data_IF_495878153729
#
_entry.id   IF_495878153729
#
_cell.length_a   1.000
_cell.length_b   1.000
_cell.length_c   1.000
_cell.angle_alpha   90.00
_cell.angle_beta   90.00
_cell.angle_gamma   90.00
#
_symmetry.space_group_name_H-M   'P 1'
#
loop_
_entity.id
_entity.type
_entity.pdbx_description
1 polymer ?
#
# COMPACT_ATOMS: atom_id res chain seq x y z
N UNK A 1 33.12 -25.04 45.52
CA UNK A 1 33.24 -23.80 45.13
C UNK A 1 32.81 -23.53 44.18
N UNK A 2 31.72 -22.65 44.66
CA UNK A 2 30.47 -21.98 43.64
C UNK A 2 30.57 -21.15 42.69
N UNK A 3 29.95 -20.61 41.64
CA UNK A 3 30.10 -19.90 40.87
C UNK A 3 29.07 -19.65 40.53
N UNK A 4 28.10 -18.46 41.15
CA UNK A 4 26.69 -18.12 40.15
C UNK A 4 26.86 -17.52 39.42
N UNK A 5 26.09 -17.50 38.47
CA UNK A 5 25.76 -16.15 37.12
C UNK A 5 24.30 -15.95 37.23
N UNK A 6 23.65 -15.12 37.39
CA UNK A 6 22.58 -14.83 36.83
C UNK A 6 22.43 -14.31 35.95
N UNK A 7 21.04 -15.14 35.04
CA UNK A 7 20.51 -14.67 33.58
C UNK A 7 19.35 -14.08 33.93
N UNK A 8 19.97 -12.19 33.17
CA UNK A 8 18.72 -11.70 33.44
C UNK A 8 17.50 -11.68 32.60
N UNK A 9 16.33 -12.08 32.82
CA UNK A 9 15.43 -12.38 31.65
C UNK A 9 14.52 -11.03 31.71
N UNK A 10 14.88 -10.97 30.48
CA UNK A 10 13.65 -9.23 29.77
C UNK A 10 11.98 -9.75 29.28
N UNK A 11 11.67 -9.42 30.42
CA UNK A 11 10.18 -9.56 30.38
C UNK A 11 9.40 -8.85 29.34
N UNK A 12 9.20 -9.31 28.05
CA UNK A 12 7.84 -8.76 26.91
C UNK A 12 6.94 -8.76 26.99
N UNK A 13 6.09 -7.75 27.58
CA UNK A 13 4.85 -7.56 27.83
C UNK A 13 4.27 -7.78 26.40
N UNK A 14 3.55 -8.50 25.98
CA UNK A 14 2.90 -8.31 24.43
C UNK A 14 1.08 -8.05 25.41
N UNK A 15 0.86 -6.37 25.46
CA UNK A 15 -0.51 -6.13 25.38
C UNK A 15 -1.30 -6.33 24.30
N UNK A 16 -1.96 -7.30 23.70
CA UNK A 16 -3.09 -7.76 23.27
C UNK A 16 -4.30 -6.45 23.36
N UNK A 17 -4.39 -5.89 22.21
CA UNK A 17 -6.24 -5.28 21.93
C UNK A 17 -6.28 -5.65 20.82
N UNK A 18 -7.60 -5.89 20.98
CA UNK A 18 -8.41 -6.60 19.98
C UNK A 18 -8.74 -5.60 18.61
N UNK A 19 -7.99 -6.14 17.72
CA UNK A 19 -7.66 -5.31 16.84
C UNK A 19 -9.28 -5.77 15.66
N UNK A 20 -10.47 -4.58 15.21
CA UNK A 20 -11.15 -4.59 14.64
C UNK A 20 -10.88 -4.84 13.25
N UNK A 21 -11.11 -5.80 12.58
CA UNK A 21 -10.79 -5.92 11.64
C UNK A 21 -11.17 -4.42 10.03
N UNK A 22 -10.27 -4.18 9.27
CA UNK A 22 -10.21 -4.00 8.46
C UNK A 22 -9.53 -3.85 7.36
N UNK A 23 -9.73 -4.87 6.13
CA UNK A 23 -9.02 -5.31 5.45
C UNK A 23 -8.93 -4.27 4.44
N UNK A 24 -7.71 -3.01 3.55
CA UNK A 24 -7.75 -2.20 2.73
C UNK A 24 -6.85 -2.26 1.95
N UNK A 25 -7.04 -3.13 0.83
CA UNK A 25 -5.59 -2.90 0.07
C UNK A 25 -6.06 -2.00 -1.17
N UNK A 26 -6.39 -0.87 -0.41
CA UNK A 26 -6.77 0.63 -0.78
C UNK A 26 -6.20 1.53 -0.05
N UNK A 27 -5.35 2.54 -0.81
CA UNK A 27 -4.51 3.42 -0.20
C UNK A 27 -5.02 3.77 1.24
N UNK A 28 -4.17 3.34 2.43
CA UNK A 28 -4.06 3.67 3.80
C UNK A 28 -4.18 5.38 3.63
N UNK A 29 -5.13 5.97 4.40
CA UNK A 29 -5.24 7.28 4.65
C UNK A 29 -3.76 6.93 5.84
N UNK A 30 -3.27 8.08 5.02
CA UNK A 30 -1.99 9.27 6.33
C UNK A 30 -3.04 9.72 7.12
N UNK A 31 -3.32 8.61 8.72
CA UNK A 31 -3.53 9.59 10.28
C UNK A 31 -2.79 10.66 10.10
N UNK A 32 -2.52 11.67 9.65
CA UNK A 32 -2.19 13.02 10.39
C UNK A 32 -3.40 13.85 10.89
N UNK A 33 -4.08 13.65 11.57
CA UNK A 33 -5.21 14.70 11.46
C UNK A 33 -4.81 15.66 13.23
N UNK A 34 -5.45 16.59 12.66
CA UNK A 34 -5.19 17.58 13.62
C UNK A 34 -6.77 18.09 14.05
N UNK A 35 -7.20 17.90 15.08
CA UNK A 35 -8.81 17.86 15.39
C UNK A 35 -9.63 18.77 15.14
N UNK A 36 -10.63 19.00 14.69
CA UNK A 36 -11.45 19.47 14.06
C UNK A 36 -12.68 20.14 15.21
N UNK A 37 -12.65 21.78 14.90
CA UNK A 37 -13.37 22.45 15.86
C UNK A 37 -13.91 22.86 14.97
N UNK A 38 -15.32 22.77 14.73
CA UNK A 38 -16.47 23.68 13.59
C UNK A 38 -16.61 25.04 14.21
N UNK A 39 -16.60 26.00 12.77
CA UNK A 39 -17.19 26.92 12.64
C UNK A 39 -17.88 27.28 11.48
N UNK A 40 -19.15 27.99 10.93
CA UNK A 40 -19.63 28.31 9.64
C UNK A 40 -18.80 29.79 9.61
N UNK A 41 -18.32 29.67 8.47
CA UNK A 41 -17.91 31.30 8.02
C UNK A 41 -17.35 31.71 6.64
N UNK A 42 -18.29 32.02 6.03
CA UNK A 42 -17.82 32.35 4.55
C UNK A 42 -16.64 33.26 4.69
N UNK A 43 -15.62 33.17 4.38
CA UNK A 43 -14.50 33.85 3.55
C UNK A 43 -13.56 33.64 3.05
N UNK A 44 -13.77 33.85 1.51
CA UNK A 44 -12.34 33.32 0.97
C UNK A 44 -11.49 34.34 0.98
N UNK A 45 -10.49 33.54 1.46
CA UNK A 45 -8.98 33.80 1.13
C UNK A 45 -8.22 32.56 1.31
N UNK A 46 -8.33 32.30 0.18
CA UNK A 46 -6.97 31.46 -0.17
C UNK A 46 -5.53 31.12 0.41
N UNK A 47 -5.49 30.93 1.89
CA UNK A 47 -3.65 31.29 2.81
C UNK A 47 -3.34 29.48 1.99
N UNK A 48 -2.64 29.83 1.20
CA UNK A 48 -1.87 28.89 0.74
C UNK A 48 -1.26 27.89 1.49
N UNK A 49 -1.35 26.94 1.92
CA UNK A 49 -0.85 25.51 2.58
C UNK A 49 0.46 25.07 1.79
N UNK A 50 1.50 25.58 2.79
CA UNK A 50 2.56 25.22 1.89
C UNK A 50 2.26 23.69 1.84
N UNK A 51 2.35 23.01 0.30
CA UNK A 51 2.88 21.43 0.78
C UNK A 51 4.14 20.91 1.49
N UNK A 52 3.81 19.87 1.60
CA UNK A 52 5.11 19.27 2.73
C UNK A 52 5.29 17.58 2.04
N UNK A 53 6.16 17.46 1.56
CA UNK A 53 6.75 16.35 0.78
C UNK A 53 5.92 15.27 1.97
N UNK A 54 5.40 14.26 1.38
CA UNK A 54 5.21 12.97 2.07
C UNK A 54 6.22 12.03 2.76
N UNK A 55 6.28 11.94 4.40
CA UNK A 55 7.44 11.21 4.52
C UNK A 55 7.89 10.03 4.52
N UNK A 56 6.76 9.33 4.30
CA UNK A 56 6.58 8.08 4.17
C UNK A 56 6.55 7.44 2.79
N UNK A 57 6.90 6.56 2.20
CA UNK A 57 6.49 5.93 0.94
C UNK A 57 6.04 4.04 0.89
N UNK A 58 5.08 3.83 0.14
CA UNK A 58 4.41 2.82 0.34
C UNK A 58 4.68 1.76 -1.70
N UNK A 59 4.61 0.59 -1.31
CA UNK A 59 4.56 -0.01 -2.54
C UNK A 59 3.84 0.69 -3.96
N UNK A 60 2.90 1.14 -3.54
CA UNK A 60 1.14 2.10 -4.44
C UNK A 60 2.06 3.10 -4.68
N UNK A 61 2.66 3.76 -3.66
CA UNK A 61 2.88 5.49 -3.89
C UNK A 61 3.99 5.07 -4.96
N UNK A 62 4.75 4.47 -4.40
CA UNK A 62 6.14 4.09 -5.27
C UNK A 62 5.98 3.78 -6.96
N UNK A 63 5.27 3.00 -6.79
CA UNK A 63 4.54 2.49 -8.35
C UNK A 63 4.03 3.61 -9.02
N UNK A 64 2.78 4.41 -8.58
CA UNK A 64 2.18 5.56 -8.84
C UNK A 64 3.17 6.72 -9.57
N UNK A 65 4.31 7.03 -8.86
CA UNK A 65 5.55 8.23 -9.42
C UNK A 65 5.85 7.65 -9.86
N UNK A 66 6.87 6.13 -10.37
CA UNK A 66 7.30 5.32 -11.52
C UNK A 66 6.44 5.27 -12.47
N UNK A 67 5.29 4.95 -12.80
CA UNK A 67 4.43 5.00 -13.79
C UNK A 67 4.05 6.45 -14.17
N UNK A 68 3.95 7.58 -13.32
CA UNK A 68 3.57 8.89 -13.98
C UNK A 68 3.66 9.83 -12.71
N UNK A 69 4.48 10.92 -12.52
CA UNK A 69 4.71 11.71 -11.84
C UNK A 69 3.29 12.26 -11.29
N UNK A 70 2.62 12.57 -12.15
CA UNK A 70 0.98 13.46 -11.97
C UNK A 70 0.19 12.53 -12.03
N UNK A 71 -0.02 11.03 -12.12
CA UNK A 71 -0.83 10.74 -11.34
C UNK A 71 -0.45 10.02 -9.69
N UNK A 72 0.69 10.43 -9.20
CA UNK A 72 1.22 10.26 -8.09
C UNK A 72 0.96 11.81 -7.27
N UNK A 73 0.72 12.80 -7.78
CA UNK A 73 0.31 13.81 -7.64
C UNK A 73 -1.14 13.97 -7.17
N UNK A 74 -1.99 13.55 -8.37
CA UNK A 74 -3.78 13.59 -8.33
C UNK A 74 -3.73 12.43 -7.00
N UNK A 75 -3.22 11.52 -6.50
CA UNK A 75 -3.70 10.46 -5.79
C UNK A 75 -2.95 11.03 -4.02
N UNK A 76 -1.90 11.36 -3.92
CA UNK A 76 -1.12 11.87 -2.94
C UNK A 76 -1.36 13.05 -2.37
N UNK A 77 -1.07 14.54 -3.46
CA UNK A 77 -1.27 15.29 -3.03
C UNK A 77 -2.13 15.99 -3.13
N UNK A 78 -3.02 15.63 -4.37
CA UNK A 78 -4.29 16.52 -4.74
C UNK A 78 -5.34 15.78 -4.00
N UNK A 79 -5.08 14.58 -3.75
CA UNK A 79 -6.19 13.65 -3.06
C UNK A 79 -7.56 13.34 -4.22
N UNK A 80 -7.54 13.50 -5.59
CA UNK A 80 -8.60 13.59 -6.37
C UNK A 80 -8.93 11.60 -5.99
N UNK A 81 -10.65 12.61 -6.42
CA UNK A 81 -11.36 10.65 -5.91
C UNK A 81 -11.28 10.18 -7.29
N UNK A 82 -11.26 8.64 -6.59
CA UNK A 82 -11.56 7.39 -8.06
C UNK A 82 -12.59 7.03 -7.46
N UNK A 83 -12.96 6.30 -8.77
CA UNK A 83 -14.24 5.28 -8.70
C UNK A 83 -13.76 3.83 -8.16
N UNK A 84 -15.19 3.66 -7.14
CA UNK A 84 -14.21 2.21 -6.91
C UNK A 84 -14.32 1.21 -8.27
N UNK A 85 -13.24 -0.01 -8.47
CA UNK A 85 -13.25 -0.62 -9.30
C UNK A 85 -13.74 -2.00 -9.07
N UNK A 86 -14.51 -2.70 -9.73
CA UNK A 86 -15.06 -3.96 -9.76
C UNK A 86 -13.63 -5.17 -9.21
N UNK A 87 -12.59 -4.87 -10.30
CA UNK A 87 -11.66 -6.10 -10.07
C UNK A 87 -10.81 -5.82 -8.88
N UNK A 88 -10.34 -3.92 -8.14
CA UNK A 88 -10.09 -3.93 -7.55
C UNK A 88 -10.68 -4.10 -5.26
N UNK A 89 -11.63 -4.04 -6.12
CA UNK A 89 -12.91 -4.59 -5.13
C UNK A 89 -12.67 -5.89 -4.18
N UNK A 90 -12.87 -6.68 -5.91
CA UNK A 90 -12.50 -8.41 -6.13
C UNK A 90 -11.36 -8.56 -5.23
N UNK A 91 -10.30 -7.92 -5.41
CA UNK A 91 -9.02 -8.37 -5.05
C UNK A 91 -9.65 -8.29 -3.34
N UNK A 92 -9.54 -7.22 -3.11
CA UNK A 92 -9.98 -7.02 -1.28
C UNK A 92 -10.54 -8.14 -1.00
N UNK A 93 -11.91 -8.52 -1.72
CA UNK A 93 -12.78 -9.75 -1.03
C UNK A 93 -12.46 -11.07 -0.97
N UNK A 94 -11.33 -10.67 -1.83
CA UNK A 94 -10.59 -12.49 -1.79
C UNK A 94 -9.29 -12.58 -0.43
N UNK A 95 -9.14 -11.39 -0.46
CA UNK A 95 -8.05 -11.33 0.27
C UNK A 95 -8.36 -11.39 1.81
N UNK A 96 -9.41 -10.59 1.90
CA UNK A 96 -10.63 -10.98 3.54
C UNK A 96 -10.85 -12.18 3.63
N UNK A 97 -11.29 -12.92 2.42
CA UNK A 97 -11.40 -14.56 2.48
C UNK A 97 -10.44 -15.27 2.90
N UNK A 98 -9.39 -14.94 2.19
CA UNK A 98 -8.39 -15.83 2.44
C UNK A 98 -7.64 -15.68 3.96
N UNK A 99 -7.72 -14.71 4.52
CA UNK A 99 -7.04 -13.87 5.58
C UNK A 99 -8.18 -14.73 6.77
N UNK A 100 -9.23 -14.32 6.94
CA UNK A 100 -10.19 -15.08 7.73
C UNK A 100 -10.81 -16.60 7.49
N UNK A 101 -9.94 -17.69 6.44
CA UNK A 101 -9.92 -18.37 6.59
C UNK A 101 -9.08 -19.43 7.82
N UNK A 102 -8.12 -18.71 7.96
CA UNK A 102 -6.87 -18.87 8.52
C UNK A 102 -7.13 -19.16 10.08
N UNK A 103 -8.48 -18.12 10.24
CA UNK A 103 -9.38 -18.03 11.96
C UNK A 103 -9.71 -20.16 12.27
N UNK A 104 -9.62 -20.71 11.24
CA UNK A 104 -10.56 -22.15 11.31
C UNK A 104 -9.58 -22.90 11.77
N UNK A 105 -10.25 -24.15 12.76
CA UNK A 105 -8.97 -24.93 12.92
C UNK A 105 -8.02 -25.64 11.70
N UNK A 106 -7.24 -26.24 11.49
CA UNK A 106 -6.45 -26.26 9.82
C UNK A 106 -7.56 -27.73 9.23
N UNK A 107 -7.88 -28.41 10.13
CA UNK A 107 -8.40 -29.14 9.43
C UNK A 107 -10.37 -28.60 8.79
N UNK A 108 -10.86 -27.47 9.20
CA UNK A 108 -11.73 -26.94 8.44
C UNK A 108 -11.12 -26.01 7.61
N UNK A 109 -10.30 -26.26 6.96
CA UNK A 109 -9.82 -24.68 6.22
C UNK A 109 -9.74 -25.62 4.26
N UNK A 110 -11.36 -25.69 4.25
CA UNK A 110 -11.79 -26.17 2.96
C UNK A 110 -12.35 -25.36 2.27
N UNK A 111 -12.53 -25.49 0.58
CA UNK A 111 -12.55 -25.15 -0.63
C UNK A 111 -14.09 -24.64 -0.07
N UNK A 112 -15.59 -25.17 0.19
CA UNK A 112 -16.26 -25.17 0.66
C UNK A 112 -16.90 -23.86 1.43
N UNK A 113 -15.73 -24.29 2.90
CA UNK A 113 -15.87 -23.25 3.70
C UNK A 113 -15.23 -21.37 3.59
N UNK A 114 -14.15 -22.00 2.72
CA UNK A 114 -14.19 -20.68 2.07
C UNK A 114 -14.71 -19.77 1.29
N UNK A 115 -15.37 -20.40 -0.12
CA UNK A 115 -16.47 -19.96 -0.59
C UNK A 115 -17.74 -19.58 0.62
N UNK A 116 -18.13 -20.40 1.72
CA UNK A 116 -18.89 -19.61 2.55
C UNK A 116 -18.86 -18.19 2.90
N UNK A 117 -17.60 -17.97 3.21
CA UNK A 117 -17.19 -16.56 3.89
C UNK A 117 -17.18 -15.16 2.61
N UNK A 118 -17.44 -15.63 1.11
CA UNK A 118 -17.74 -14.62 0.45
C UNK A 118 -18.79 -13.85 1.05
N UNK A 119 -19.97 -14.24 1.58
CA UNK A 119 -20.93 -13.03 1.21
C UNK A 119 -20.97 -12.56 2.48
N UNK A 120 -20.36 -12.99 3.56
CA UNK A 120 -19.99 -12.20 4.46
C UNK A 120 -18.97 -11.24 4.83
N UNK A 121 -18.19 -11.60 3.76
CA UNK A 121 -16.68 -10.44 3.76
C UNK A 121 -17.51 -9.34 2.81
N UNK A 122 -18.57 -9.53 2.04
CA UNK A 122 -19.13 -8.76 1.03
C UNK A 122 -19.67 -7.36 1.51
N UNK A 123 -20.46 -8.10 2.58
CA UNK A 123 -21.13 -7.46 3.74
C UNK A 123 -20.26 -6.39 4.35
N UNK A 124 -19.19 -7.07 5.26
CA UNK A 124 -18.32 -6.06 5.59
C UNK A 124 -17.61 -5.41 4.89
N UNK A 125 -17.19 -5.55 3.86
CA UNK A 125 -16.58 -4.14 2.81
C UNK A 125 -17.66 -3.62 2.61
N UNK A 126 -18.88 -3.46 2.33
CA UNK A 126 -19.79 -2.26 2.36
C UNK A 126 -20.21 -1.65 3.76
N UNK A 127 -19.93 -2.40 4.18
CA UNK A 127 -20.09 -1.81 5.69
C UNK A 127 -19.28 -0.60 6.05
N UNK A 128 -17.93 -1.14 5.90
CA UNK A 128 -16.77 -0.44 5.97
C UNK A 128 -16.53 0.90 4.79
N UNK A 129 -17.14 0.77 3.69
CA UNK A 129 -17.22 1.09 2.46
C UNK A 129 -18.06 1.24 1.65
N UNK A 130 -18.78 2.24 2.12
CA UNK A 130 -19.92 2.37 1.43
C UNK A 130 -20.62 3.01 0.13
N UNK A 131 -19.35 3.71 -0.33
CA UNK A 131 -19.41 3.97 -1.63
C UNK A 131 -19.25 3.16 -2.91
N UNK A 132 -19.12 1.37 -1.99
CA UNK A 132 -19.10 0.37 -2.81
C UNK A 132 -20.38 -0.23 -3.21
N UNK A 133 -21.08 0.90 -2.45
CA UNK A 133 -22.74 0.35 -3.57
C UNK A 133 -22.88 1.22 -4.67
N UNK A 134 -22.09 1.60 -5.59
CA UNK A 134 -22.07 2.49 -6.53
C UNK A 134 -21.80 1.34 -7.47
N UNK A 135 -20.97 0.89 -7.35
CA UNK A 135 -20.55 -0.48 -8.28
C UNK A 135 -21.35 -1.53 -8.88
N UNK A 136 -22.82 -1.18 -8.04
CA UNK A 136 -23.84 -2.39 -8.91
C UNK A 136 -25.19 -1.26 -8.36
N UNK A 137 -24.85 -0.06 -8.52
CA UNK A 137 -25.93 0.53 -8.18
C UNK A 137 -27.32 0.76 -9.72
N UNK A 138 -27.49 0.48 -10.80
CA UNK A 138 -27.67 -0.07 -12.22
C UNK A 138 -28.10 -1.76 -12.04
N UNK A 139 -27.82 -2.72 -11.12
CA UNK A 139 -28.08 -3.96 -11.47
C UNK A 139 -29.00 -4.34 -10.48
N UNK A 140 -30.54 -3.69 -11.13
CA UNK A 140 -32.10 -3.85 -10.88
C UNK A 140 -32.40 -5.17 -10.54
N UNK A 141 -31.41 -6.26 -10.79
CA UNK A 141 -32.11 -7.59 -10.66
C UNK A 141 -31.04 -8.49 -10.25
N UNK A 142 -29.97 -8.21 -9.86
CA UNK A 142 -28.85 -8.46 -8.83
C UNK A 142 -27.70 -9.20 -9.07
N UNK A 143 -28.05 -9.73 -11.12
CA UNK A 143 -27.63 -10.77 -11.66
C UNK A 143 -25.99 -10.55 -11.75
N UNK A 144 -25.46 -8.97 -12.06
CA UNK A 144 -24.28 -8.68 -12.11
C UNK A 144 -23.35 -9.00 -10.94
N UNK A 145 -23.87 -8.50 -9.66
CA UNK A 145 -23.57 -8.58 -8.59
C UNK A 145 -23.28 -10.02 -8.37
N UNK A 146 -24.21 -11.23 -8.41
CA UNK A 146 -23.75 -12.43 -8.49
C UNK A 146 -22.95 -13.23 -9.08
N UNK A 147 -22.86 -12.72 -10.20
CA UNK A 147 -21.58 -13.26 -11.27
C UNK A 147 -20.38 -12.41 -10.46
N UNK A 148 -20.39 -11.19 -10.12
CA UNK A 148 -18.84 -10.57 -9.62
C UNK A 148 -18.33 -11.87 -8.55
N UNK A 149 -19.66 -12.26 -7.66
CA UNK A 149 -19.32 -12.77 -6.17
C UNK A 149 -19.22 -14.29 -6.32
N UNK A 150 -19.47 -15.12 -7.90
CA UNK A 150 -19.14 -16.26 -8.16
C UNK A 150 -17.86 -16.21 -8.96
N UNK A 151 -17.28 -15.44 -9.20
CA UNK A 151 -15.75 -14.93 -10.00
C UNK A 151 -14.77 -14.79 -8.82
N UNK A 152 -15.18 -14.17 -7.48
CA UNK A 152 -14.29 -14.33 -6.35
C UNK A 152 -14.42 -15.64 -5.76
N UNK A 153 -15.45 -16.36 -5.76
CA UNK A 153 -15.81 -18.35 -5.20
C UNK A 153 -14.81 -18.86 -6.06
N UNK A 154 -14.81 -18.87 -7.37
CA UNK A 154 -13.58 -19.30 -8.14
C UNK A 154 -11.84 -18.61 -7.83
N UNK A 155 -12.14 -17.92 -7.49
CA UNK A 155 -10.73 -17.12 -7.32
C UNK A 155 -10.04 -18.44 -6.17
N UNK A 156 -11.07 -17.91 -4.90
CA UNK A 156 -10.88 -18.58 -4.08
C UNK A 156 -10.81 -19.83 -3.95
N UNK A 157 -11.70 -20.83 -4.62
CA UNK A 157 -11.21 -22.31 -4.73
C UNK A 157 -10.07 -22.52 -5.83
N UNK A 158 -9.74 -21.95 -7.05
CA UNK A 158 -8.53 -21.95 -7.61
C UNK A 158 -6.88 -21.96 -6.96
N UNK A 159 -7.10 -21.21 -5.08
CA UNK A 159 -5.99 -21.42 -4.32
C UNK A 159 -5.69 -22.20 -4.35
N UNK A 160 -6.82 -23.30 -3.51
CA UNK A 160 -6.65 -24.75 -3.08
C UNK A 160 -6.30 -25.78 -4.07
N UNK A 161 -5.73 -25.18 -5.17
CA UNK A 161 -4.92 -25.65 -5.99
C UNK A 161 -3.73 -25.50 -6.24
N UNK A 162 -3.34 -24.45 -5.75
CA UNK A 162 -2.21 -23.98 -5.35
C UNK A 162 -1.61 -24.50 -4.18
N UNK A 163 -2.28 -23.82 -3.31
CA UNK A 163 -1.80 -24.36 -1.31
C UNK A 163 -2.55 -25.16 -0.97
N UNK A 164 -1.73 -25.87 0.33
CA UNK A 164 -2.93 -26.66 0.98
C UNK A 164 -3.00 -25.69 2.29
N UNK A 165 -4.16 -25.54 3.16
CA UNK A 165 -4.09 -24.08 3.62
C UNK A 165 -4.42 -25.35 5.51
N UNK A 166 -4.19 -26.59 4.97
CA UNK A 166 -4.59 -27.52 6.62
C UNK A 166 -3.10 -27.98 6.78
N UNK A 167 -1.85 -27.47 5.86
CA UNK A 167 -0.62 -27.53 6.02
C UNK A 167 0.19 -26.44 6.28
N UNK A 168 -0.22 -25.15 6.14
CA UNK A 168 -0.04 -23.83 6.59
C UNK A 168 -0.82 -23.11 7.83
N UNK A 169 0.41 -22.91 8.75
CA UNK A 169 0.37 -22.11 9.96
C UNK A 169 1.13 -20.73 9.80
N UNK A 170 -0.15 -19.46 9.06
CA UNK A 170 0.81 -18.54 9.18
C UNK A 170 1.36 -17.75 10.34
N UNK A 171 2.26 -17.27 10.42
CA UNK A 171 3.21 -16.29 11.61
C UNK A 171 1.84 -14.87 11.93
N UNK A 172 1.66 -14.38 10.25
CA UNK A 172 0.93 -12.98 10.60
C UNK A 172 0.58 -12.49 9.24
N UNK A 173 -0.49 -12.25 8.84
CA UNK A 173 -2.01 -11.86 8.25
C UNK A 173 -2.35 -10.84 7.98
N UNK A 174 -2.14 -9.71 6.47
CA UNK A 174 -2.47 -8.71 6.95
C UNK A 174 -1.60 -7.15 7.75
N UNK A 175 -0.26 -8.45 7.69
CA UNK A 175 0.95 -7.35 8.77
C UNK A 175 1.09 -6.18 8.04
N UNK A 176 0.95 -5.16 9.14
CA UNK A 176 0.85 -3.95 8.41
C UNK A 176 2.87 -3.80 8.98
N UNK A 177 3.49 -3.22 8.47
CA UNK A 177 5.09 -3.34 8.05
C UNK A 177 5.37 -1.53 8.33
N UNK A 178 5.99 -1.37 9.17
CA UNK A 178 6.72 0.27 8.86
C UNK A 178 8.52 -0.20 9.21
N UNK A 179 9.15 0.90 8.89
CA UNK A 179 10.89 1.03 8.84
C UNK A 179 10.95 2.23 7.93
N UNK A 180 11.89 2.96 9.26
CA UNK A 180 12.55 4.33 8.81
C UNK A 180 14.23 3.88 8.52
N UNK A 181 14.59 3.93 7.32
CA UNK A 181 15.73 4.07 6.80
C UNK A 181 16.53 5.63 7.23
N UNK A 182 18.20 5.40 7.21
CA UNK A 182 18.93 6.35 7.78
C UNK A 182 18.78 7.88 7.03
N UNK A 183 18.40 7.71 5.83
CA UNK A 183 17.88 8.54 5.43
C UNK A 183 16.41 9.66 6.15
N UNK A 184 15.86 9.22 7.08
CA UNK A 184 14.52 9.70 7.57
C UNK A 184 13.24 9.27 6.33
N UNK A 185 13.93 8.41 5.54
CA UNK A 185 12.38 8.08 4.47
C UNK A 185 11.68 6.99 5.16
N UNK A 186 10.52 7.26 6.01
CA UNK A 186 9.82 6.16 6.28
C UNK A 186 9.20 5.22 5.19
N UNK A 187 9.33 3.83 5.18
CA UNK A 187 9.01 2.45 4.11
C UNK A 187 7.64 2.10 5.05
N UNK A 188 6.32 2.10 4.16
CA UNK A 188 5.37 1.09 5.17
C UNK A 188 4.58 0.39 4.27
N UNK A 189 3.57 -0.16 4.85
CA UNK A 189 2.52 -1.53 3.94
C UNK A 189 2.14 -2.57 4.88
N UNK A 190 1.57 -2.97 3.80
CA UNK A 190 0.63 -4.48 4.65
C UNK A 190 1.00 -5.56 3.84
N UNK A 191 1.43 -6.44 4.36
CA UNK A 191 2.12 -7.83 3.56
C UNK A 191 0.23 -8.91 4.09
N UNK A 192 0.23 -9.83 3.10
CA UNK A 192 -0.73 -10.45 2.91
C UNK A 192 -0.41 -11.48 3.83
N UNK A 193 0.26 -12.22 3.60
CA UNK A 193 0.81 -13.85 4.49
C UNK A 193 2.32 -12.94 4.73
N UNK A 194 2.66 -14.06 6.55
CA UNK A 194 4.23 -14.11 6.52
C UNK A 194 3.72 -15.23 6.99
N UNK A 195 4.90 -16.45 6.48
CA UNK A 195 5.14 -17.68 7.19
C UNK A 195 6.81 -18.24 7.81
N UNK A 196 7.19 -18.63 9.07
CA UNK A 196 7.83 -18.60 9.39
C UNK A 196 7.88 -20.34 9.36
N UNK A 197 9.32 -20.62 9.17
CA UNK A 197 9.65 -21.96 9.40
C UNK A 197 10.02 -22.78 10.62
N UNK A 198 9.70 -23.73 10.81
CA UNK A 198 10.76 -23.90 12.49
C UNK A 198 12.07 -23.85 12.80
N UNK A 199 12.74 -23.75 11.66
CA UNK A 199 14.27 -23.28 11.25
C UNK A 199 14.42 -22.10 11.20
N UNK A 200 13.09 -21.17 11.37
CA UNK A 200 13.37 -19.67 11.33
C UNK A 200 13.23 -18.89 10.34
N UNK A 201 13.66 -19.95 8.62
CA UNK A 201 13.30 -19.03 7.41
C UNK A 201 12.10 -18.29 7.37
N UNK A 202 11.76 -17.43 6.83
CA UNK A 202 10.48 -16.25 6.76
C UNK A 202 10.00 -16.60 4.89
N UNK A 203 9.26 -16.86 4.88
CA UNK A 203 8.62 -16.23 3.38
C UNK A 203 7.54 -15.27 3.27
N UNK A 204 7.52 -14.61 2.86
CA UNK A 204 6.49 -13.20 2.08
C UNK A 204 5.80 -13.76 1.50
N UNK A 205 4.42 -14.03 1.53
CA UNK A 205 3.35 -14.25 0.50
C UNK A 205 2.63 -13.31 0.19
N UNK A 206 2.60 -12.64 -1.06
CA UNK A 206 1.41 -11.87 -1.58
C UNK A 206 0.31 -12.55 -2.83
N UNK A 207 -0.81 -12.16 -2.92
CA UNK A 207 -1.91 -13.07 -3.56
C UNK A 207 -2.22 -11.60 -4.49
N UNK A 208 -2.43 -12.60 -5.83
CA UNK A 208 -3.16 -11.37 -6.76
C UNK A 208 -4.33 -12.15 -7.59
N UNK A 209 -5.36 -11.65 -7.40
CA UNK A 209 -6.61 -11.88 -7.78
C UNK A 209 -6.79 -11.59 -9.90
N UNK A 210 -5.62 -11.44 -10.36
CA UNK A 210 -5.45 -11.02 -11.81
C UNK A 210 -4.07 -12.34 -12.43
N UNK A 211 -3.90 -11.99 -13.90
CA UNK A 211 -3.28 -13.29 -14.41
C UNK A 211 -1.69 -12.87 -14.09
N UNK A 212 -0.87 -13.85 -13.89
CA UNK A 212 0.49 -14.11 -14.13
C UNK A 212 1.30 -12.48 -15.05
N UNK A 213 1.82 -12.01 -15.04
CA UNK A 213 2.51 -11.10 -15.99
C UNK A 213 3.94 -12.12 -16.93
N UNK A 214 3.79 -12.01 -18.21
CA UNK A 214 4.40 -12.20 -18.67
C UNK A 214 6.14 -12.29 -17.82
N UNK A 215 7.38 -12.79 -18.68
CA UNK A 215 8.15 -12.96 -17.71
C UNK A 215 9.19 -11.31 -18.08
N UNK A 216 9.06 -11.13 -19.35
CA UNK A 216 9.53 -9.47 -19.27
C UNK A 216 9.11 -8.48 -18.63
N UNK A 217 8.05 -8.66 -18.16
CA UNK A 217 6.85 -7.65 -16.61
C UNK A 217 7.21 -8.36 -15.49
N UNK A 218 8.03 -9.47 -14.89
CA UNK A 218 7.74 -9.75 -13.73
C UNK A 218 8.71 -9.11 -12.97
N UNK A 219 9.68 -8.68 -13.25
CA UNK A 219 10.31 -7.53 -12.54
C UNK A 219 9.65 -6.39 -11.73
N UNK A 220 8.68 -5.92 -12.35
CA UNK A 220 7.61 -4.69 -11.94
C UNK A 220 6.67 -5.31 -10.92
N UNK A 221 6.19 -7.10 -11.06
CA UNK A 221 5.84 -7.72 -9.81
C UNK A 221 6.62 -7.92 -8.75
N UNK A 222 7.75 -8.26 -8.77
CA UNK A 222 8.77 -8.59 -7.84
C UNK A 222 9.20 -7.07 -7.19
N UNK A 223 8.53 -6.00 -7.69
CA UNK A 223 9.45 -4.61 -7.09
C UNK A 223 8.58 -4.55 -5.85
N UNK A 224 7.17 -4.56 -5.71
CA UNK A 224 6.15 -5.01 -4.19
C UNK A 224 6.89 -5.85 -3.36
N UNK A 225 7.45 -7.36 -3.96
CA UNK A 225 7.66 -8.21 -2.85
C UNK A 225 9.10 -7.99 -2.41
N UNK A 226 10.39 -7.34 -3.21
CA UNK A 226 11.57 -6.75 -2.32
C UNK A 226 11.15 -5.96 -1.66
N UNK A 227 10.10 -4.71 -1.91
CA UNK A 227 10.38 -3.85 -0.81
C UNK A 227 9.61 -4.06 0.40
N UNK A 228 8.92 -5.40 0.25
CA UNK A 228 8.56 -5.30 1.76
C UNK A 228 9.70 -6.54 2.25
N UNK A 229 10.70 -7.25 1.74
CA UNK A 229 11.56 -8.08 2.03
C UNK A 229 12.69 -6.77 2.59
N UNK A 230 13.06 -5.49 2.15
CA UNK A 230 13.76 -4.72 2.36
C UNK A 230 13.09 -4.23 3.78
N UNK A 231 11.41 -3.84 3.71
CA UNK A 231 11.37 -3.59 5.17
C UNK A 231 11.70 -4.19 6.49
N UNK A 232 11.58 -5.94 6.15
CA UNK A 232 11.57 -6.90 7.07
C UNK A 232 12.87 -6.73 7.74
N UNK A 233 13.89 -6.60 6.36
CA UNK A 233 14.86 -6.57 7.00
C UNK A 233 15.65 -5.54 7.93
N UNK A 234 15.27 -4.34 7.35
CA UNK A 234 15.49 -3.15 8.40
C UNK A 234 14.83 -3.61 9.99
N UNK A 235 13.61 -4.14 9.68
CA UNK A 235 12.90 -4.44 11.41
C UNK A 235 13.77 -5.45 11.93
N UNK A 236 13.77 -7.06 11.56
CA UNK A 236 14.00 -7.82 12.00
C UNK A 236 15.38 -8.12 12.28
N UNK A 237 16.59 -7.89 11.07
CA UNK A 237 17.74 -8.03 10.91
C UNK A 237 18.06 -9.30 9.78
N UNK A 238 17.08 -9.79 9.32
CA UNK A 238 16.77 -10.87 8.53
C UNK A 238 16.13 -11.01 7.44
N UNK A 239 16.81 -11.31 6.51
CA UNK A 239 16.63 -11.38 4.53
C UNK A 239 15.18 -12.73 4.15
N UNK A 240 14.37 -12.33 4.18
CA UNK A 240 13.65 -13.48 3.63
C UNK A 240 13.92 -14.74 2.63
N UNK A 241 13.88 -15.88 3.03
CA UNK A 241 14.15 -16.38 2.71
C UNK A 241 13.42 -16.53 1.53
N UNK A 242 12.08 -16.62 0.88
CA UNK A 242 11.27 -16.29 -0.16
C UNK A 242 9.95 -15.51 -0.36
N UNK A 243 9.99 -14.87 -1.59
CA UNK A 243 9.17 -14.22 -1.97
C UNK A 243 8.10 -14.94 -2.69
N UNK A 244 6.66 -14.85 -2.49
CA UNK A 244 6.19 -15.30 -3.56
C UNK A 244 4.84 -15.20 -3.96
N UNK A 245 4.59 -14.85 -5.10
CA UNK A 245 3.54 -13.96 -5.86
C UNK A 245 2.18 -15.25 -6.13
N UNK A 246 1.39 -14.98 -5.84
CA UNK A 246 0.16 -16.31 -6.12
C UNK A 246 -0.86 -15.95 -7.03
N UNK A 247 -0.97 -16.25 -7.98
CA UNK A 247 -1.58 -15.71 -9.26
C UNK A 247 -2.87 -16.46 -9.64
N UNK A 248 -3.99 -16.19 -8.50
CA UNK A 248 -5.57 -16.91 -8.98
C UNK A 248 -6.17 -16.61 -9.73
N UNK A 249 -5.88 -15.64 -10.46
CA UNK A 249 -6.70 -15.08 -12.26
C UNK A 249 -5.64 -16.14 -13.41
N UNK A 250 -4.86 -16.79 -13.22
CA UNK A 250 -3.95 -17.88 -14.08
C UNK A 250 -3.64 -18.90 -13.67
N UNK A 251 -3.65 -19.35 -11.85
CA UNK A 251 -3.70 -20.35 -11.41
C UNK A 251 -1.37 -20.57 -11.13
N UNK A 252 -0.91 -19.58 -11.58
CA UNK A 252 0.46 -19.42 -11.18
C UNK A 252 1.36 -19.36 -10.21
N UNK A 253 2.27 -19.74 -9.50
CA UNK A 253 3.06 -19.22 -8.71
C UNK A 253 4.31 -18.48 -8.97
N UNK A 254 4.84 -17.08 -8.74
CA UNK A 254 6.02 -16.64 -9.53
C UNK A 254 6.22 -16.72 -7.69
N UNK A 255 8.02 -17.69 -7.49
CA UNK A 255 9.20 -16.68 -6.34
C UNK A 255 10.22 -16.61 -6.55
N UNK A 256 10.58 -16.04 -5.78
CA UNK A 256 11.62 -15.35 -5.76
C UNK A 256 13.01 -15.34 -4.20
N UNK A 257 13.85 -15.62 -4.31
CA UNK A 257 14.76 -16.09 -3.27
C UNK A 257 15.83 -14.75 -3.45
N UNK A 258 15.81 -13.53 -2.90
CA UNK A 258 16.49 -12.38 -2.47
C UNK A 258 17.63 -12.68 -1.97
N UNK A 259 18.81 -11.73 -2.05
CA UNK A 259 20.16 -12.06 -1.72
C UNK A 259 19.96 -10.47 -1.24
N UNK A 260 21.37 -10.53 -0.65
CA UNK A 260 21.46 -8.71 0.29
C UNK A 260 21.70 -7.77 -1.09
N UNK A 261 22.28 -7.76 -1.96
CA UNK A 261 22.57 -6.97 -2.89
C UNK A 261 21.41 -6.39 -3.78
N UNK A 262 20.72 -7.24 -3.71
CA UNK A 262 18.90 -7.00 -4.55
C UNK A 262 18.18 -6.36 -3.73
N UNK A 263 18.07 -6.34 -2.21
CA UNK A 263 17.45 -5.18 -1.20
C UNK A 263 18.14 -3.81 -1.14
N UNK A 264 19.53 -3.74 -1.14
CA UNK A 264 20.37 -2.47 -1.28
C UNK A 264 19.86 -1.64 -2.66
N UNK A 265 19.81 -2.74 -3.77
CA UNK A 265 19.43 -2.19 -4.98
C UNK A 265 18.16 -1.71 -4.69
N UNK A 266 17.42 -2.11 -4.40
CA UNK A 266 15.92 -1.74 -3.97
C UNK A 266 16.08 -0.41 -3.20
N UNK A 267 16.57 -0.24 -2.26
CA UNK A 267 16.56 0.68 -1.45
C UNK A 267 17.57 2.17 -2.14
N UNK A 268 18.59 1.99 -2.77
CA UNK A 268 18.91 3.00 -3.30
C UNK A 268 17.57 3.59 -4.93
N UNK A 269 16.96 2.96 -5.26
CA UNK A 269 15.97 2.85 -6.19
C UNK A 269 14.99 3.83 -5.27
N UNK A 270 14.36 3.59 -4.00
CA UNK A 270 13.32 4.01 -3.21
C UNK A 270 13.91 5.44 -2.86
N UNK A 271 15.23 5.36 -2.55
CA UNK A 271 15.96 7.14 -2.01
C UNK A 271 16.28 8.07 -3.65
N UNK A 272 15.99 7.13 -4.35
CA UNK A 272 16.21 8.25 -5.80
C UNK A 272 15.08 8.14 -6.19
N UNK A 273 14.24 7.47 -6.03
CA UNK A 273 12.47 8.13 -6.30
C UNK A 273 12.02 8.82 -5.23
N UNK A 274 12.33 9.19 -3.80
CA UNK A 274 11.92 9.83 -2.96
C UNK A 274 12.37 11.28 -2.94
N UNK A 275 13.88 11.74 -3.36
CA UNK A 275 14.45 12.44 -4.14
C UNK A 275 13.59 13.28 -5.27
N UNK A 276 12.90 12.57 -6.15
CA UNK A 276 12.22 12.82 -7.09
C UNK A 276 11.18 13.35 -6.81
N UNK A 277 10.57 12.67 -5.88
CA UNK A 277 9.40 13.28 -5.44
C UNK A 277 9.53 14.22 -4.60
N UNK A 278 10.35 14.48 -3.57
CA UNK A 278 10.75 15.94 -2.72
C UNK A 278 11.07 17.04 -4.02
N UNK A 279 11.57 16.72 -5.40
CA UNK A 279 12.12 17.71 -6.18
C UNK A 279 10.68 18.49 -7.05
N UNK A 280 10.04 17.68 -7.27
CA UNK A 280 9.00 17.79 -7.68
C UNK A 280 7.94 18.76 -6.81
N UNK A 281 7.62 18.18 -5.25
CA UNK A 281 6.55 18.67 -4.49
C UNK A 281 7.52 19.80 -4.18
N UNK A 282 8.41 20.24 -4.22
CA UNK A 282 9.47 21.44 -4.13
C UNK A 282 8.81 22.73 -5.17
N UNK A 283 9.07 21.93 -6.47
CA UNK A 283 9.22 22.72 -7.35
C UNK A 283 7.52 23.22 -7.96
N UNK A 284 6.56 22.25 -7.95
CA UNK A 284 5.36 21.88 -8.28
C UNK A 284 5.59 20.96 -10.35
N UNK A 285 6.51 20.91 -10.60
CA UNK A 285 6.73 20.04 -11.60
C UNK A 285 6.45 18.57 -11.78
N UNK A 286 5.44 18.31 -11.94
CA UNK A 286 4.58 16.92 -11.88
C UNK A 286 4.67 16.70 -13.66
N UNK A 287 5.65 16.01 -14.03
CA UNK A 287 5.28 16.01 -15.74
C UNK A 287 4.74 14.84 -16.25
N UNK A 288 3.43 14.95 -16.75
CA UNK A 288 2.71 13.05 -17.20
C UNK A 288 3.74 12.96 -17.96
N UNK A 289 3.50 11.14 -17.90
CA UNK A 289 4.24 10.21 -18.73
C UNK A 289 3.34 9.49 -19.41
N UNK A 290 2.66 9.68 -20.18
CA UNK A 290 1.98 8.88 -21.22
C UNK A 290 2.18 7.55 -21.52
N UNK A 291 1.46 6.77 -20.97
CA UNK A 291 1.69 4.89 -21.48
C UNK A 291 0.28 4.61 -22.07
N UNK A 292 0.34 3.19 -22.28
CA UNK A 292 -0.68 2.44 -22.73
C UNK A 292 -1.60 2.25 -21.58
N UNK A 293 -1.35 2.60 -19.80
CA UNK A 293 -2.14 2.64 -19.43
C UNK A 293 -3.16 4.07 -18.67
N UNK A 294 -2.82 5.10 -19.74
CA UNK A 294 -3.65 6.41 -19.75
C UNK A 294 -4.99 6.36 -20.32
N UNK A 295 -5.33 5.07 -20.94
CA UNK A 295 -6.65 4.37 -20.91
C UNK A 295 -7.57 4.18 -19.75
N UNK A 296 -7.09 3.74 -18.79
CA UNK A 296 -7.52 3.21 -17.70
C UNK A 296 -7.11 4.07 -16.33
N UNK A 297 -6.96 5.51 -16.83
CA UNK A 297 -6.23 6.60 -16.10
C UNK A 297 -7.34 7.38 -15.51
N UNK A 298 -8.14 7.06 -14.57
CA UNK A 298 -9.42 7.92 -13.75
C UNK A 298 -9.14 9.35 -14.01
N UNK A 299 -7.82 10.01 -13.43
CA UNK A 299 -7.76 11.48 -13.42
C UNK A 299 -7.30 11.76 -14.92
N UNK A 300 -7.54 11.30 -16.47
CA UNK A 300 -7.46 11.55 -17.23
C UNK A 300 -8.14 12.98 -18.00
N UNK A 301 -9.39 13.36 -17.21
CA UNK A 301 -10.30 14.78 -17.51
C UNK A 301 -9.33 15.85 -17.10
N UNK A 302 -8.28 15.67 -15.89
CA UNK A 302 -7.21 16.60 -15.13
C UNK A 302 -6.04 16.71 -16.27
N UNK A 303 -5.74 15.55 -16.93
CA UNK A 303 -4.09 15.22 -17.88
C UNK A 303 -3.75 16.44 -18.99
N UNK A 304 -3.13 17.36 -18.93
CA UNK A 304 -2.53 18.09 -20.01
C UNK A 304 -2.01 17.51 -21.20
N UNK A 305 -1.82 16.08 -21.10
CA UNK A 305 -1.62 15.36 -22.04
C UNK A 305 -3.02 15.07 -23.08
N UNK A 306 -3.96 15.19 -22.23
CA UNK A 306 -5.35 14.88 -23.18
C UNK A 306 -6.07 16.26 -23.22
N UNK A 307 -5.40 17.30 -22.93
CA UNK A 307 -6.12 19.01 -23.15
C UNK A 307 -7.07 19.09 -21.61
N UNK A 308 -6.69 18.49 -20.91
CA UNK A 308 -6.93 18.60 -19.60
C UNK A 308 -6.25 19.54 -18.59
N UNK A 309 -6.86 20.19 -17.45
CA UNK A 309 -6.08 21.36 -16.55
C UNK A 309 -6.09 20.84 -15.11
N UNK A 310 -4.29 20.38 -15.06
CA UNK A 310 -4.54 19.68 -13.20
C UNK A 310 -5.01 20.70 -12.14
N UNK A 311 -5.67 20.31 -10.93
CA UNK A 311 -5.56 21.65 -10.25
C UNK A 311 -4.54 22.70 -9.77
N UNK A 312 -5.21 23.49 -9.53
CA UNK A 312 -3.85 24.78 -9.08
C UNK A 312 -2.69 23.74 -8.10
N UNK A 313 -1.48 23.81 -8.26
CA UNK A 313 -0.32 23.46 -7.33
C UNK A 313 -0.38 24.29 -6.44
N UNK A 314 -0.67 24.42 -4.95
CA UNK A 314 0.07 25.41 -4.20
C UNK A 314 1.82 25.34 -3.90
N UNK A 315 2.68 26.12 -4.43
CA UNK A 315 3.71 26.39 -4.50
C UNK A 315 4.11 26.50 -2.52
N UNK A 316 5.25 25.70 -2.13
CA UNK A 316 5.27 26.13 -1.11
C UNK A 316 5.88 27.79 -0.95
N UNK A 317 5.40 28.39 0.02
CA UNK A 317 5.99 29.53 0.30
C UNK A 317 7.43 29.43 0.38
N UNK A 318 8.31 29.91 -0.08
CA UNK A 318 9.49 31.09 -0.12
C UNK A 318 9.59 31.48 1.12
N UNK A 319 10.65 31.14 2.23
CA UNK A 319 10.62 32.44 3.03
C UNK A 319 11.71 33.54 2.41
N UNK A 320 11.02 35.07 2.74
CA UNK A 320 11.98 35.84 2.22
C UNK A 320 13.22 35.54 2.55
N UNK A 321 14.25 35.68 2.40
CA UNK A 321 15.44 36.39 3.11
C UNK A 321 15.00 37.43 3.11
N UNK A 322 15.10 37.82 4.41
CA UNK A 322 14.94 39.10 5.13
C UNK A 322 16.59 40.22 4.84
N UNK A 323 16.46 40.30 3.80
CA UNK A 323 17.87 41.39 3.57
C UNK A 323 17.61 42.07 4.73
N UNK A 324 18.97 42.02 5.46
CA UNK A 324 19.43 42.98 6.21
C UNK A 324 20.40 44.12 5.51
N UNK A 325 19.63 45.20 4.91
CA UNK A 325 20.43 46.34 4.55
C UNK A 325 20.80 47.06 6.07
N UNK A 326 21.94 46.85 6.13
CA UNK A 326 22.42 47.26 6.91
C UNK A 326 22.71 48.76 6.43
N UNK A 327 21.70 49.82 6.30
CA UNK A 327 22.33 51.52 6.20
C UNK A 327 23.68 51.59 7.16
N UNK A 328 24.55 51.91 6.73
CA UNK A 328 25.69 52.66 7.29
C UNK A 328 25.12 54.33 7.65
N UNK A 329 25.21 54.51 8.70
CA UNK A 329 24.89 55.75 8.77
C UNK A 329 26.68 56.54 9.04
N UNK A 330 26.88 57.20 8.02
CA UNK A 330 28.52 57.86 7.89
C UNK A 330 27.53 59.20 8.68
N UNK A 331 27.75 59.60 10.25
CA UNK A 331 28.25 60.80 10.42
C UNK A 331 29.47 61.51 10.27
N UNK A 332 28.81 62.97 10.00
CA UNK A 332 30.23 63.38 9.79
C UNK A 332 30.63 64.32 11.63
N UNK A 333 31.90 64.28 11.21
CA UNK A 333 33.25 65.57 11.92
C UNK A 333 34.01 64.87 12.35
#
# INVERSE_FOLDING_TARGET
>A
MTADSGGTEARTTAAGRPVAGGAATGSVPDGDEPGAAGGHGTDATSSGRAVVPPRSLSPSRAGDFMQCPLLYRFRVIDRLPEKPSEAATRGTLVHAVLERLFDAPAVERTAPRAKALVPGQWQRLREARPELVELFADDADGERLARWLAEAERLVERWFTLEDPTRLEPAERELFVEAELDSGLTLRGIIDRVDVAPTGEVRIVDYKTGKAPRPEYAEGALFQMKFYALVVWRLKKVIPRRLQLVYLGSGDVLTYDPVPADLERVERKLLALWEAIRLATETGDWRPRPTKLCGWCDHRAHCPEFGGTPPPYPLPVRAEESGSTAQGRMGPD
#
